data_IF_117361514650
#
_entry.id   IF_117361514650
#
_cell.length_a   1.000
_cell.length_b   1.000
_cell.length_c   1.000
_cell.angle_alpha   90.00
_cell.angle_beta   90.00
_cell.angle_gamma   90.00
#
_symmetry.space_group_name_H-M   'P 1'
#
loop_
_entity.id
_entity.type
_entity.pdbx_description
1 polymer ?
#
# COMPACT_ATOMS: atom_id res chain seq x y z
N UNK A 1 15.93 -12.06 -7.03
CA UNK A 1 15.31 -12.87 -5.74
C UNK A 1 14.92 -14.03 -5.58
N UNK A 2 13.31 -13.91 -6.09
CA UNK A 2 12.73 -15.31 -6.19
C UNK A 2 11.79 -15.38 -7.47
N UNK A 3 12.36 -16.59 -8.31
CA UNK A 3 11.93 -17.24 -9.88
C UNK A 3 11.69 -18.48 -9.40
N UNK A 4 10.29 -18.42 -10.23
CA UNK A 4 9.46 -19.65 -10.60
C UNK A 4 9.70 -19.90 -11.76
N UNK A 5 9.39 -20.99 -12.34
CA UNK A 5 10.16 -21.68 -13.98
C UNK A 5 9.21 -22.54 -14.21
N UNK A 6 7.98 -22.41 -14.99
CA UNK A 6 6.99 -23.46 -15.77
C UNK A 6 6.72 -24.11 -14.45
N UNK A 7 6.79 -23.78 -12.96
CA UNK A 7 6.17 -24.25 -11.60
C UNK A 7 4.71 -24.88 -11.73
N UNK A 8 4.47 -26.20 -11.36
CA UNK A 8 3.10 -26.52 -11.68
C UNK A 8 3.02 -27.76 -10.34
N UNK A 9 1.72 -27.62 -10.18
CA UNK A 9 1.59 -28.82 -8.80
C UNK A 9 0.56 -29.52 -9.50
N UNK A 10 0.13 -30.56 -9.39
CA UNK A 10 -0.88 -30.97 -9.42
C UNK A 10 -0.79 -32.11 -8.17
N UNK A 11 -2.21 -32.75 -7.28
CA UNK A 11 -2.32 -33.63 -6.22
C UNK A 11 -2.47 -34.99 -7.00
N UNK A 12 -2.31 -35.55 -5.92
CA UNK A 12 -2.41 -37.20 -6.08
C UNK A 12 -3.83 -38.02 -6.47
N UNK A 13 -4.70 -36.88 -6.17
CA UNK A 13 -6.41 -36.90 -6.77
C UNK A 13 -6.55 -36.39 -8.31
N UNK A 14 -5.66 -35.81 -8.99
CA UNK A 14 -5.61 -35.28 -9.92
C UNK A 14 -6.27 -33.72 -10.17
N UNK A 15 -6.12 -33.26 -8.72
CA UNK A 15 -6.34 -31.75 -8.72
C UNK A 15 -5.52 -31.17 -8.96
N UNK A 16 -5.20 -30.26 -9.92
CA UNK A 16 -4.33 -29.01 -10.33
C UNK A 16 -4.88 -27.62 -9.66
N UNK A 17 -3.41 -27.83 -8.55
CA UNK A 17 -3.33 -26.37 -7.53
C UNK A 17 -2.73 -25.47 -8.52
N UNK A 18 -1.86 -25.39 -9.17
CA UNK A 18 -1.25 -24.53 -9.64
C UNK A 18 -0.41 -25.01 -11.31
N UNK A 19 -0.71 -24.35 -12.12
CA UNK A 19 -0.07 -25.02 -13.54
C UNK A 19 0.59 -24.02 -14.28
N UNK A 20 1.83 -24.09 -14.48
CA UNK A 20 2.91 -23.38 -15.32
C UNK A 20 3.41 -22.06 -14.89
N UNK A 21 3.56 -21.75 -13.79
CA UNK A 21 3.75 -20.69 -13.20
C UNK A 21 5.33 -20.18 -13.23
N UNK A 22 4.86 -18.93 -14.22
CA UNK A 22 5.94 -18.43 -14.38
C UNK A 22 5.85 -16.90 -13.43
N UNK A 23 6.68 -16.30 -12.73
CA UNK A 23 6.89 -15.23 -11.47
C UNK A 23 8.17 -15.00 -11.01
N UNK A 24 8.40 -13.49 -11.46
CA UNK A 24 10.06 -13.33 -10.73
C UNK A 24 9.42 -11.98 -9.76
N UNK A 25 10.16 -12.41 -8.51
CA UNK A 25 10.04 -11.78 -7.30
C UNK A 25 11.52 -10.45 -7.08
N UNK A 26 11.43 -9.32 -7.43
CA UNK A 26 12.78 -8.72 -7.20
C UNK A 26 13.02 -8.94 -5.52
N UNK A 27 14.66 -8.41 -5.55
CA UNK A 27 14.95 -8.31 -4.13
C UNK A 27 14.44 -6.83 -3.66
N UNK A 28 14.06 -6.99 -2.08
CA UNK A 28 13.55 -5.63 -1.93
C UNK A 28 12.12 -5.40 -2.13
N UNK A 29 11.31 -6.36 -2.86
CA UNK A 29 9.94 -6.06 -3.14
C UNK A 29 9.16 -6.92 -2.93
N UNK A 30 8.05 -6.06 -2.24
CA UNK A 30 6.57 -6.85 -1.97
C UNK A 30 5.59 -7.11 -2.84
N UNK A 31 5.91 -8.39 -3.05
CA UNK A 31 4.71 -9.00 -4.39
C UNK A 31 3.39 -9.74 -3.78
N UNK A 32 2.59 -9.42 -3.94
CA UNK A 32 0.73 -9.97 -3.70
C UNK A 32 0.77 -10.62 -4.43
N UNK A 33 0.32 -11.76 -3.88
CA UNK A 33 -0.18 -13.39 -4.34
C UNK A 33 -1.82 -12.74 -4.28
N UNK A 34 -2.67 -12.63 -4.85
CA UNK A 34 -4.14 -12.11 -4.69
C UNK A 34 -4.98 -13.45 -5.85
N UNK A 35 -6.47 -13.27 -5.07
CA UNK A 35 -7.29 -14.44 -6.09
C UNK A 35 -8.40 -15.05 -5.54
N UNK A 36 -8.88 -16.02 -5.92
CA UNK A 36 -10.11 -16.40 -5.16
C UNK A 36 -9.70 -17.63 -4.13
N UNK A 37 -10.55 -17.83 -3.36
CA UNK A 37 -10.33 -19.28 -2.41
C UNK A 37 -9.81 -20.53 -3.76
N UNK A 38 -8.80 -21.42 -3.09
CA UNK A 38 -8.44 -22.81 -3.92
C UNK A 38 -7.35 -22.07 -5.15
N UNK A 39 -7.21 -21.16 -5.80
CA UNK A 39 -6.59 -21.25 -6.89
C UNK A 39 -5.13 -21.00 -7.05
N UNK A 40 -4.56 -21.60 -5.45
CA UNK A 40 -3.23 -21.86 -5.28
C UNK A 40 -2.33 -21.05 -5.09
N UNK A 41 -2.38 -19.49 -4.46
CA UNK A 41 -2.19 -18.88 -3.79
C UNK A 41 -1.32 -19.35 -2.72
N UNK A 42 -1.83 -20.13 -1.51
CA UNK A 42 -0.95 -20.68 -0.17
C UNK A 42 -0.30 -21.86 -1.02
N UNK A 43 -0.87 -22.75 -1.89
CA UNK A 43 0.39 -23.91 -2.80
C UNK A 43 1.56 -23.24 -3.42
N UNK A 44 1.50 -22.36 -3.68
CA UNK A 44 2.46 -21.75 -4.39
C UNK A 44 3.80 -21.18 -3.37
N UNK A 45 3.12 -20.40 -2.06
CA UNK A 45 3.62 -20.27 -0.77
C UNK A 45 4.39 -21.32 -0.80
N UNK A 46 3.29 -22.39 -0.39
CA UNK A 46 4.18 -23.48 0.44
C UNK A 46 5.39 -24.43 -0.72
N UNK A 47 4.98 -24.60 -1.89
CA UNK A 47 6.23 -24.95 -2.84
C UNK A 47 7.50 -23.83 -2.53
N UNK A 48 7.78 -22.83 -2.82
CA UNK A 48 8.57 -21.68 -2.32
C UNK A 48 9.40 -22.14 -0.71
N UNK A 49 8.54 -22.43 0.07
CA UNK A 49 8.89 -23.21 1.56
C UNK A 49 9.45 -24.16 1.17
N UNK A 50 9.24 -25.06 0.18
CA UNK A 50 8.85 -26.52 0.22
C UNK A 50 8.69 -27.14 1.67
N UNK A 51 7.65 -26.74 1.78
CA UNK A 51 6.68 -27.93 2.67
C UNK A 51 6.14 -28.49 1.72
N UNK A 52 5.39 -28.25 0.54
CA UNK A 52 5.02 -29.39 -0.77
C UNK A 52 6.29 -28.89 -2.02
N UNK A 53 6.53 -30.58 -2.29
CA UNK A 53 6.99 -30.52 -3.65
C UNK A 53 6.21 -30.29 -4.55
N UNK A 54 6.74 -28.97 -6.28
CA UNK A 54 6.50 -28.95 -7.06
C UNK A 54 6.52 -30.66 -8.11
N UNK A 55 5.63 -30.60 -8.60
CA UNK A 55 5.15 -31.67 -9.73
C UNK A 55 6.08 -31.40 -11.16
N UNK A 56 6.22 -30.07 -11.43
CA UNK A 56 6.90 -29.68 -12.40
C UNK A 56 8.02 -28.36 -12.17
N UNK A 57 8.54 -27.73 -13.18
CA UNK A 57 9.19 -26.69 -13.69
C UNK A 57 10.40 -26.37 -11.97
N UNK A 58 10.87 -25.31 -11.72
CA UNK A 58 11.56 -25.21 -10.88
C UNK A 58 11.85 -23.57 -9.83
N UNK A 59 11.73 -23.92 -9.33
CA UNK A 59 12.05 -22.21 -8.10
C UNK A 59 13.58 -22.41 -7.06
N UNK A 60 13.89 -20.90 -8.07
CA UNK A 60 15.01 -20.29 -7.54
C UNK A 60 15.53 -19.32 -6.36
N UNK A 61 16.23 -19.71 -5.77
CA UNK A 61 16.10 -18.42 -4.83
C UNK A 61 17.33 -17.86 -4.28
N UNK A 62 18.02 -16.48 -5.32
CA UNK A 62 19.37 -16.00 -5.33
C UNK A 62 19.93 -17.06 -6.31
N UNK A 63 19.29 -17.77 -7.64
CA UNK A 63 19.81 -18.54 -8.49
C UNK A 63 19.88 -19.86 -8.25
N UNK A 64 20.05 -20.06 -6.89
CA UNK A 64 19.95 -21.50 -6.02
C UNK A 64 18.71 -22.46 -6.22
N UNK A 65 18.18 -23.36 -6.73
CA UNK A 65 17.24 -24.31 -6.82
C UNK A 65 16.58 -24.89 -5.88
N UNK A 66 15.34 -23.93 -4.82
CA UNK A 66 15.48 -24.63 -3.90
C UNK A 66 14.82 -26.50 -3.84
N UNK A 67 14.68 -27.23 -4.65
CA UNK A 67 14.69 -28.64 -4.71
C UNK A 67 15.84 -28.93 -4.55
N UNK A 68 17.31 -28.86 -4.91
CA UNK A 68 18.47 -29.48 -4.56
C UNK A 68 18.82 -28.65 -2.78
N UNK A 69 18.54 -28.08 -2.54
CA UNK A 69 18.94 -27.71 -0.97
C UNK A 69 18.23 -28.76 -0.28
N UNK A 70 18.82 -29.13 1.31
CA UNK A 70 18.38 -29.47 2.43
C UNK A 70 16.96 -28.49 2.82
N UNK A 71 16.15 -29.12 3.31
CA UNK A 71 14.82 -28.23 3.29
C UNK A 71 14.83 -27.85 4.71
N UNK A 72 15.68 -28.40 5.53
CA UNK A 72 15.84 -27.64 6.94
C UNK A 72 16.55 -26.50 6.90
N UNK A 73 17.55 -26.81 6.22
CA UNK A 73 18.62 -25.28 6.13
C UNK A 73 17.51 -24.19 5.50
N UNK A 74 16.98 -25.00 3.72
CA UNK A 74 16.09 -23.44 3.56
C UNK A 74 15.65 -22.71 4.46
N UNK A 75 14.21 -23.41 5.35
CA UNK A 75 13.48 -23.17 6.12
C UNK A 75 14.39 -22.26 6.70
N UNK A 76 15.05 -22.15 7.46
CA UNK A 76 15.95 -21.83 8.14
C UNK A 76 16.69 -19.85 8.05
N UNK A 77 16.05 -19.81 6.37
CA UNK A 77 16.76 -19.14 5.38
C UNK A 77 15.58 -18.10 5.27
N UNK A 78 14.46 -18.92 5.36
CA UNK A 78 12.92 -18.00 4.93
C UNK A 78 11.98 -17.86 6.18
N UNK A 79 11.58 -16.25 6.48
CA UNK A 79 10.82 -16.07 7.71
C UNK A 79 9.22 -16.73 6.99
N UNK A 80 8.33 -17.03 7.77
CA UNK A 80 7.24 -17.91 7.08
C UNK A 80 6.04 -17.20 8.48
N UNK A 81 5.24 -16.55 7.71
CA UNK A 81 3.92 -15.74 8.73
C UNK A 81 2.66 -16.94 8.05
N UNK A 82 2.45 -17.56 9.24
CA UNK A 82 1.17 -18.37 8.49
C UNK A 82 -0.01 -17.85 8.82
N UNK A 83 -1.13 -18.41 8.44
CA UNK A 83 -2.49 -17.50 8.69
C UNK A 83 -2.55 -17.74 10.04
N UNK A 84 -2.66 -18.79 10.78
CA UNK A 84 -3.13 -18.82 12.51
C UNK A 84 -2.01 -18.45 13.52
N UNK A 85 -0.87 -17.15 12.85
CA UNK A 85 0.36 -16.96 13.29
C UNK A 85 1.01 -18.18 14.00
N UNK A 86 0.82 -19.45 14.65
CA UNK A 86 1.37 -20.66 15.09
C UNK A 86 2.13 -20.50 16.00
N UNK A 87 2.21 -19.31 16.89
CA UNK A 87 2.44 -19.55 18.19
C UNK A 87 2.46 -20.49 18.97
N UNK A 88 3.66 -20.96 19.49
CA UNK A 88 3.95 -22.01 21.04
C UNK A 88 3.32 -21.52 21.85
N UNK A 89 2.25 -21.76 22.65
CA UNK A 89 1.00 -21.90 23.71
C UNK A 89 1.80 -22.24 24.66
N UNK A 90 2.37 -22.90 25.17
CA UNK A 90 3.44 -23.42 25.77
C UNK A 90 4.57 -22.95 26.30
N UNK A 91 4.93 -21.52 25.32
CA UNK A 91 6.06 -20.73 25.19
C UNK A 91 5.93 -19.59 25.85
N UNK A 92 7.24 -18.89 26.48
CA UNK A 92 7.11 -17.47 26.50
C UNK A 92 6.88 -16.62 24.82
N UNK A 93 7.03 -15.43 24.77
CA UNK A 93 7.03 -14.27 23.51
C UNK A 93 8.17 -14.26 23.17
N UNK A 94 9.42 -14.26 24.08
CA UNK A 94 10.57 -14.10 24.16
C UNK A 94 10.99 -15.67 23.32
N UNK A 95 10.65 -17.05 24.31
CA UNK A 95 11.06 -18.09 23.35
C UNK A 95 10.42 -18.19 21.63
N UNK A 96 9.08 -17.82 22.08
CA UNK A 96 8.42 -18.12 20.42
C UNK A 96 9.61 -17.32 19.61
N UNK A 97 9.80 -16.14 19.56
CA UNK A 97 10.53 -15.33 18.43
C UNK A 97 12.01 -15.46 18.71
N UNK A 98 12.35 -16.11 19.75
CA UNK A 98 13.94 -16.74 19.64
C UNK A 98 13.97 -18.11 18.84
N UNK A 99 13.11 -18.80 18.80
CA UNK A 99 13.26 -20.09 17.64
C UNK A 99 14.17 -20.32 17.01
N UNK A 100 14.04 -19.71 16.50
CA UNK A 100 14.78 -19.97 14.70
C UNK A 100 16.29 -19.51 15.27
N UNK A 101 16.85 -18.20 16.19
CA UNK A 101 18.18 -18.06 16.85
C UNK A 101 18.33 -19.14 17.04
N UNK A 102 17.66 -19.60 18.37
CA UNK A 102 18.35 -20.88 18.79
C UNK A 102 18.92 -22.31 17.78
N UNK A 103 17.65 -22.43 17.07
CA UNK A 103 18.02 -23.31 16.06
C UNK A 103 18.97 -23.24 15.02
N UNK A 104 19.86 -22.22 15.24
CA UNK A 104 21.07 -21.52 14.14
C UNK A 104 21.70 -22.06 15.41
N UNK A 105 21.89 -21.63 16.75
CA UNK A 105 23.04 -22.37 17.25
C UNK A 105 23.29 -21.00 17.84
N UNK A 106 22.66 -19.79 17.85
CA UNK A 106 22.92 -18.22 18.35
C UNK A 106 23.25 -18.28 20.20
N UNK A 107 24.23 -17.37 20.72
CA UNK A 107 24.76 -17.70 21.89
C UNK A 107 23.10 -16.61 22.95
N UNK A 108 22.63 -17.61 24.01
CA UNK A 108 21.37 -16.92 24.42
C UNK A 108 21.36 -15.05 24.75
N UNK A 109 22.72 -14.32 25.00
CA UNK A 109 22.82 -13.11 25.10
C UNK A 109 22.41 -12.21 23.82
N UNK A 110 22.94 -12.86 22.70
CA UNK A 110 22.66 -12.49 21.41
C UNK A 110 20.90 -12.58 20.84
N UNK A 111 20.51 -14.02 20.99
CA UNK A 111 18.92 -14.10 20.63
C UNK A 111 18.02 -13.29 21.56
N UNK A 112 18.35 -12.93 23.15
CA UNK A 112 17.84 -12.27 23.89
C UNK A 112 17.75 -10.57 23.16
N UNK A 113 19.12 -10.20 23.42
CA UNK A 113 19.14 -8.70 22.28
C UNK A 113 18.67 -8.52 21.16
N UNK A 114 17.99 -9.64 20.06
CA UNK A 114 17.51 -9.41 19.09
C UNK A 114 15.67 -9.84 19.11
N UNK A 115 16.09 -10.13 20.27
CA UNK A 115 14.14 -10.44 20.83
C UNK A 115 13.66 -9.05 20.99
N UNK A 116 14.57 -8.83 21.87
CA UNK A 116 14.17 -7.40 22.52
C UNK A 116 14.03 -6.02 21.17
N UNK A 117 14.80 -6.00 20.22
CA UNK A 117 15.11 -4.92 19.11
C UNK A 117 13.30 -5.53 18.34
N UNK A 118 13.28 -6.94 17.81
CA UNK A 118 12.08 -7.06 16.94
C UNK A 118 11.15 -7.16 17.85
N UNK A 119 10.52 -6.58 19.28
CA UNK A 119 9.59 -6.83 19.69
C UNK A 119 9.05 -5.34 19.71
N UNK A 120 10.36 -4.33 20.13
CA UNK A 120 10.68 -2.86 19.73
C UNK A 120 9.96 -2.09 18.36
N UNK A 121 10.59 -3.32 17.66
CA UNK A 121 10.66 -2.67 16.12
C UNK A 121 8.70 -3.04 15.79
N UNK A 122 8.39 -3.80 16.90
CA UNK A 122 7.18 -3.89 16.36
C UNK A 122 5.81 -3.48 16.80
N UNK A 123 6.25 -2.27 18.19
CA UNK A 123 5.52 -1.89 18.58
C UNK A 123 5.33 -2.49 19.80
N UNK A 124 5.94 -3.67 20.31
CA UNK A 124 5.59 -4.22 21.74
C UNK A 124 6.82 -4.18 23.00
N UNK A 125 6.94 -3.12 23.68
CA UNK A 125 7.89 -3.16 24.46
C UNK A 125 8.20 -4.15 25.53
N UNK A 126 9.93 -4.59 25.07
CA UNK A 126 10.22 -6.18 25.81
C UNK A 126 9.78 -6.72 27.37
N UNK A 127 9.75 -5.14 27.89
CA UNK A 127 9.87 -5.28 29.75
C UNK A 127 8.51 -5.80 29.59
N UNK A 128 7.22 -5.19 29.41
CA UNK A 128 5.72 -5.69 29.71
C UNK A 128 5.48 -7.28 28.78
N UNK A 129 6.04 -7.75 27.69
CA UNK A 129 5.36 -8.82 26.86
C UNK A 129 6.60 -9.74 26.65
N UNK A 130 7.74 -9.77 26.60
CA UNK A 130 8.81 -10.85 26.25
C UNK A 130 8.28 -12.17 27.02
N UNK A 131 8.42 -11.77 28.75
CA UNK A 131 7.62 -12.96 29.26
C UNK A 131 6.70 -13.57 29.37
N UNK A 132 5.41 -12.93 28.82
CA UNK A 132 4.12 -13.24 28.45
C UNK A 132 3.70 -14.68 27.48
N UNK A 133 2.92 -14.90 27.96
CA UNK A 133 2.06 -16.36 26.68
C UNK A 133 1.01 -15.30 25.75
N UNK A 134 1.19 -16.18 24.67
CA UNK A 134 0.63 -15.90 23.49
C UNK A 134 -1.11 -16.22 24.27
N UNK A 135 -1.63 -16.43 25.15
CA UNK A 135 -3.05 -16.53 25.17
C UNK A 135 -3.35 -14.94 26.27
N UNK A 136 -1.99 -14.41 26.81
CA UNK A 136 -2.60 -12.99 27.28
C UNK A 136 -2.29 -11.92 26.03
N UNK A 137 -1.89 -12.14 25.01
CA UNK A 137 -1.98 -11.17 23.64
C UNK A 137 -3.41 -10.97 23.26
N UNK A 138 -3.46 -9.92 22.55
CA UNK A 138 -4.59 -9.75 21.36
C UNK A 138 -4.02 -10.53 20.21
N UNK A 139 -5.05 -10.66 19.27
CA UNK A 139 -5.09 -10.97 17.95
C UNK A 139 -3.80 -10.13 17.04
N UNK A 140 -4.21 -8.77 17.62
CA UNK A 140 -3.13 -8.18 16.69
C UNK A 140 -1.97 -8.43 17.50
N UNK A 141 -1.68 -8.35 18.85
CA UNK A 141 -0.52 -8.21 19.24
C UNK A 141 0.17 -9.47 19.06
N UNK A 142 -0.88 -10.72 18.66
CA UNK A 142 -0.09 -12.08 18.21
C UNK A 142 0.61 -12.24 16.99
N UNK A 143 -0.37 -11.88 16.54
CA UNK A 143 0.20 -11.35 14.66
C UNK A 143 1.40 -10.50 14.91
N UNK A 144 1.88 -9.67 15.64
CA UNK A 144 2.91 -8.92 15.76
C UNK A 144 4.35 -9.22 16.10
N UNK A 145 3.75 -10.86 17.07
CA UNK A 145 5.29 -11.54 17.74
C UNK A 145 4.85 -12.70 16.54
N UNK A 146 4.11 -12.55 15.39
CA UNK A 146 4.31 -13.87 14.57
C UNK A 146 5.17 -13.07 13.47
N UNK A 147 5.73 -11.57 13.06
CA UNK A 147 6.14 -10.95 12.14
C UNK A 147 7.82 -10.87 13.22
N UNK A 148 7.80 -10.67 14.31
CA UNK A 148 9.01 -10.27 14.95
C UNK A 148 9.70 -12.01 14.72
N UNK A 149 8.77 -12.79 14.83
CA UNK A 149 9.65 -14.44 15.06
C UNK A 149 9.68 -14.56 13.46
N UNK A 150 9.51 -14.37 12.72
CA UNK A 150 9.86 -14.45 11.25
C UNK A 150 11.02 -13.71 10.69
N UNK A 151 10.94 -12.93 11.43
CA UNK A 151 12.44 -11.54 11.18
C UNK A 151 13.96 -12.31 12.20
N UNK A 152 13.32 -12.92 12.88
CA UNK A 152 14.04 -13.25 14.06
C UNK A 152 15.87 -13.93 13.96
N UNK A 153 16.11 -14.68 12.27
CA UNK A 153 16.83 -15.21 11.98
C UNK A 153 17.75 -13.84 11.04
N UNK A 154 17.12 -12.64 10.73
CA UNK A 154 16.87 -12.21 9.85
C UNK A 154 17.32 -12.19 8.46
N UNK A 155 16.39 -13.20 7.85
CA UNK A 155 16.11 -13.43 6.50
C UNK A 155 15.98 -12.88 5.44
N UNK A 156 16.49 -13.07 3.90
CA UNK A 156 16.40 -12.16 3.45
C UNK A 156 15.07 -12.09 2.42
N UNK A 157 14.09 -13.60 2.83
CA UNK A 157 13.16 -13.57 2.10
C UNK A 157 11.73 -13.31 3.36
N UNK A 158 10.70 -12.99 2.50
CA UNK A 158 9.79 -13.58 4.17
C UNK A 158 8.34 -13.82 3.17
N UNK A 159 7.55 -14.97 3.45
CA UNK A 159 6.63 -15.69 3.14
C UNK A 159 5.54 -15.44 3.87
N UNK A 160 4.19 -14.71 3.31
CA UNK A 160 3.05 -14.47 4.70
C UNK A 160 2.15 -14.92 4.07
N UNK A 161 1.09 -15.78 4.53
CA UNK A 161 0.15 -16.90 3.79
C UNK A 161 -1.28 -15.84 4.99
N UNK A 162 -1.61 -14.96 4.40
CA UNK A 162 -3.10 -14.44 5.18
C UNK A 162 -2.53 -13.37 6.47
N UNK A 163 -1.63 -12.61 6.58
CA UNK A 163 -1.55 -12.49 7.63
C UNK A 163 -2.51 -11.55 8.79
N UNK A 164 -3.13 -11.15 8.02
CA UNK A 164 -4.06 -10.06 8.60
C UNK A 164 -5.54 -10.94 8.84
N UNK A 165 -5.58 -11.76 7.83
CA UNK A 165 -7.36 -12.08 7.85
C UNK A 165 -7.73 -12.69 9.18
N UNK A 166 -7.27 -12.96 10.04
CA UNK A 166 -8.00 -12.77 11.48
C UNK A 166 -8.19 -11.40 12.76
N UNK A 167 -7.31 -10.28 12.00
CA UNK A 167 -7.23 -9.41 12.80
C UNK A 167 -9.03 -8.24 12.43
N UNK A 168 -9.05 -7.65 13.63
CA UNK A 168 -10.45 -6.92 13.83
C UNK A 168 -10.39 -5.51 12.31
N UNK A 169 -10.82 -5.24 11.54
CA UNK A 169 -10.88 -4.75 10.10
C UNK A 169 -10.75 -3.22 10.78
N UNK A 170 -10.66 -2.11 12.07
CA UNK A 170 -10.30 -1.19 12.26
C UNK A 170 -8.99 -1.18 12.48
N UNK A 171 -8.25 -2.19 13.11
CA UNK A 171 -7.44 -2.17 13.47
C UNK A 171 -6.20 -2.79 12.28
N UNK A 172 -6.80 -3.39 11.43
CA UNK A 172 -6.03 -4.37 10.37
C UNK A 172 -5.47 -3.37 9.27
N UNK A 173 -6.15 -1.65 8.52
CA UNK A 173 -5.62 -0.91 8.25
C UNK A 173 -4.54 -0.58 9.02
N UNK A 174 -4.09 -0.14 10.04
CA UNK A 174 -3.33 0.51 10.74
C UNK A 174 -1.84 -0.75 10.92
N UNK A 175 -2.15 -1.77 10.97
CA UNK A 175 -1.26 -2.97 11.21
C UNK A 175 -0.41 -3.11 9.29
N UNK A 176 -1.66 -2.94 8.88
CA UNK A 176 -0.43 -3.03 7.10
C UNK A 176 -0.07 -1.62 6.77
N UNK A 177 -0.50 -0.60 7.32
CA UNK A 177 0.82 0.63 7.19
C UNK A 177 1.60 0.45 7.53
N UNK A 178 2.57 0.18 9.26
CA UNK A 178 2.91 -0.29 9.91
C UNK A 178 4.18 -1.08 9.44
N UNK A 179 3.27 -2.57 9.18
CA UNK A 179 4.26 -3.57 8.51
C UNK A 179 4.72 -3.07 7.03
N UNK A 180 3.81 -2.30 6.01
CA UNK A 180 4.43 -1.36 4.76
C UNK A 180 5.85 -0.61 5.20
N UNK A 181 5.52 0.08 6.14
CA UNK A 181 6.67 0.82 6.70
C UNK A 181 8.06 0.34 7.00
N UNK A 182 7.66 -1.28 7.94
CA UNK A 182 8.93 -1.71 8.16
C UNK A 182 9.47 -2.18 7.18
N UNK A 183 8.63 -2.72 6.50
CA UNK A 183 8.96 -3.64 4.98
C UNK A 183 10.06 -2.17 3.99
N UNK A 184 9.85 -1.75 4.10
CA UNK A 184 10.54 -0.56 3.14
C UNK A 184 11.80 -0.44 4.33
N UNK A 185 11.65 0.12 5.38
CA UNK A 185 13.29 0.69 6.02
C UNK A 185 13.56 -1.06 6.38
N UNK A 186 13.47 -2.29 6.16
CA UNK A 186 14.64 -3.82 6.43
C UNK A 186 15.01 -3.66 4.52
N UNK A 187 14.14 -3.27 3.75
CA UNK A 187 14.33 -3.37 2.40
C UNK A 187 14.47 -5.32 2.38
N UNK A 188 13.12 -5.90 3.01
CA UNK A 188 13.41 -7.21 2.89
C UNK A 188 12.16 -7.62 1.45
N UNK A 189 12.90 -8.57 0.94
CA UNK A 189 11.68 -9.02 0.05
C UNK A 189 10.60 -9.89 0.34
N UNK A 190 9.48 -9.85 0.19
CA UNK A 190 8.07 -10.25 0.71
C UNK A 190 7.06 -10.98 -0.54
N UNK A 191 6.93 -12.72 -0.24
CA UNK A 191 5.41 -13.02 -0.77
C UNK A 191 4.68 -13.11 0.06
N UNK A 192 3.79 -11.99 -0.51
CA UNK A 192 2.58 -11.86 0.80
C UNK A 192 0.77 -12.38 -0.13
N UNK A 193 0.26 -13.56 0.94
CA UNK A 193 -1.15 -14.08 0.04
C UNK A 193 -1.93 -12.92 0.33
N UNK A 194 -3.09 -13.14 0.02
CA UNK A 194 -4.21 -12.45 0.46
C UNK A 194 -5.69 -13.04 -0.85
N UNK A 195 -6.60 -13.14 0.06
CA UNK A 195 -8.02 -13.16 -0.68
C UNK A 195 -8.51 -11.46 -1.23
N UNK A 196 -8.08 -10.16 -0.55
CA UNK A 196 -8.41 -9.10 -0.25
C UNK A 196 -7.44 -7.89 -1.65
N UNK A 197 -8.50 -7.82 -2.30
CA UNK A 197 -7.47 -6.92 -3.68
C UNK A 197 -7.16 -5.50 -2.71
N UNK A 198 -8.06 -4.82 -2.06
CA UNK A 198 -7.50 -3.80 -1.50
C UNK A 198 -6.63 -4.00 -0.64
N UNK A 199 -6.06 -5.13 0.18
CA UNK A 199 -5.18 -5.27 0.57
C UNK A 199 -3.96 -5.64 -0.29
N UNK A 200 -3.89 -6.04 -1.55
CA UNK A 200 -3.42 -6.13 -2.12
C UNK A 200 -2.56 -4.83 -2.97
N UNK A 201 -3.62 -4.14 -3.30
CA UNK A 201 -3.23 -2.74 -3.99
C UNK A 201 -2.75 -1.89 -2.55
N UNK A 202 -2.99 -2.17 -1.82
CA UNK A 202 -2.68 -1.31 -0.13
C UNK A 202 -1.01 -1.59 -0.63
N UNK A 203 -0.55 -2.54 -0.12
CA UNK A 203 0.37 -3.37 0.25
C UNK A 203 1.78 -3.20 -0.94
N UNK A 204 1.13 -4.01 -2.29
CA UNK A 204 2.32 -4.69 -3.02
C UNK A 204 3.05 -3.64 -3.89
N UNK A 205 4.11 -3.97 -3.79
CA UNK A 205 4.92 -3.37 -5.31
C UNK A 205 4.24 -3.45 -6.52
N UNK A 206 3.92 -4.86 -6.86
CA UNK A 206 3.55 -5.98 -7.69
C UNK A 206 2.34 -6.66 -7.36
N UNK A 207 1.56 -7.38 -7.94
CA UNK A 207 0.52 -7.91 -7.63
C UNK A 207 0.15 -9.08 -8.65
N UNK A 208 0.49 -10.27 -8.17
CA UNK A 208 0.14 -11.83 -9.11
C UNK A 208 -1.43 -11.90 -8.57
N UNK A 209 -2.23 -11.73 -9.69
CA UNK A 209 -3.91 -11.97 -10.00
C UNK A 209 -3.91 -13.21 -10.46
N UNK A 210 -4.33 -14.30 -9.16
CA UNK A 210 -4.23 -15.99 -9.33
C UNK A 210 -5.98 -16.59 -9.87
N UNK A 211 -5.97 -16.98 -11.36
CA UNK A 211 -7.75 -17.21 -11.55
C UNK A 211 -7.88 -18.63 -10.94
N UNK A 212 -8.76 -19.23 -11.33
CA UNK A 212 -9.34 -20.82 -11.01
C UNK A 212 -8.25 -21.53 -11.67
N UNK A 213 -8.23 -22.79 -11.06
CA UNK A 213 -7.21 -23.86 -11.65
C UNK A 213 -5.80 -23.66 -11.41
N UNK A 214 -5.14 -22.45 -10.87
CA UNK A 214 -3.87 -22.29 -10.46
C UNK A 214 -3.37 -21.35 -11.66
N UNK A 215 -3.50 -20.75 -12.80
CA UNK A 215 -3.46 -19.73 -13.84
C UNK A 215 -3.21 -18.15 -13.18
N UNK A 216 -1.99 -17.98 -13.06
CA UNK A 216 -1.71 -16.48 -13.02
C UNK A 216 -2.78 -15.61 -14.62
N UNK A 217 -3.20 -14.89 -13.73
CA UNK A 217 -3.88 -13.97 -15.21
C UNK A 217 -3.28 -12.61 -15.48
N UNK A 218 -2.86 -11.79 -14.43
CA UNK A 218 -2.16 -11.02 -14.83
C UNK A 218 -1.00 -10.27 -13.39
N UNK A 219 0.40 -9.91 -13.79
CA UNK A 219 1.28 -9.60 -12.78
C UNK A 219 1.73 -8.31 -13.27
N UNK A 220 1.87 -7.58 -12.55
CA UNK A 220 1.61 -5.95 -13.12
C UNK A 220 1.71 -5.30 -11.46
N UNK A 221 1.94 -4.04 -11.67
CA UNK A 221 1.84 -2.70 -10.42
C UNK A 221 0.23 -3.00 -9.91
N UNK A 222 -0.22 -2.45 -9.19
CA UNK A 222 -0.93 -2.18 -8.31
C UNK A 222 -2.06 -1.06 -9.43
N UNK A 223 -1.43 -0.06 -10.15
CA UNK A 223 -1.68 1.04 -10.63
C UNK A 223 -2.14 0.34 -11.94
N UNK A 224 -1.36 -0.26 -13.09
CA UNK A 224 -1.87 -1.24 -13.65
C UNK A 224 -2.71 -2.22 -13.59
N UNK A 225 -2.70 -2.94 -12.74
CA UNK A 225 -4.06 -4.05 -12.77
C UNK A 225 -5.39 -3.13 -12.57
N UNK A 226 -5.42 -2.24 -11.92
CA UNK A 226 -6.50 -1.32 -11.49
C UNK A 226 -7.03 -0.97 -13.00
N UNK A 227 -6.11 0.21 -13.92
CA UNK A 227 -6.21 1.12 -14.94
C UNK A 227 -6.64 -0.03 -16.33
N UNK A 228 -5.61 -1.28 -16.26
CA UNK A 228 -5.63 -1.89 -17.45
C UNK A 228 -6.11 -3.32 -17.09
N UNK A 229 -6.88 -4.29 -16.39
CA UNK A 229 -7.38 -5.16 -16.42
C UNK A 229 -6.56 -6.10 -17.94
N UNK A 230 -5.63 -7.61 -17.62
CA UNK A 230 -5.59 -8.01 -18.75
C UNK A 230 -6.59 -8.72 -19.39
N UNK A 231 -8.15 -9.27 -18.95
CA UNK A 231 -8.99 -10.22 -18.97
C UNK A 231 -10.02 -9.52 -18.26
N UNK A 232 -11.57 -10.01 -18.80
CA UNK A 232 -12.24 -10.02 -18.24
C UNK A 232 -12.72 -10.45 -16.69
N UNK A 233 -12.10 -11.65 -16.07
CA UNK A 233 -11.37 -12.14 -14.91
C UNK A 233 -11.19 -10.74 -14.30
N UNK A 234 -9.76 -10.54 -14.37
CA UNK A 234 -9.37 -9.54 -13.68
C UNK A 234 -10.33 -8.67 -13.51
N UNK A 235 -10.68 -7.27 -14.48
CA UNK A 235 -11.76 -6.83 -14.64
C UNK A 235 -12.84 -6.61 -13.51
N UNK A 236 -13.14 -8.12 -13.74
CA UNK A 236 -14.57 -8.26 -12.82
C UNK A 236 -14.02 -8.43 -11.14
N UNK A 237 -13.17 -9.06 -10.94
CA UNK A 237 -12.42 -9.38 -9.74
C UNK A 237 -12.13 -8.01 -8.83
N UNK A 238 -11.02 -6.96 -9.69
CA UNK A 238 -11.04 -6.07 -9.41
C UNK A 238 -12.06 -5.13 -9.18
N UNK A 239 -13.38 -5.47 -9.20
CA UNK A 239 -14.47 -4.74 -9.54
C UNK A 239 -14.84 -3.29 -10.16
N UNK A 240 -15.99 -3.28 -9.97
CA UNK A 240 -17.00 -1.83 -10.68
C UNK A 240 -16.42 -0.52 -10.12
N UNK A 241 -15.82 -0.29 -8.74
CA UNK A 241 -15.25 0.78 -7.94
C UNK A 241 -13.43 0.79 -8.22
N UNK A 242 -13.03 -0.07 -9.48
CA UNK A 242 -11.73 -0.18 -9.56
C UNK A 242 -11.11 1.83 -9.33
N UNK A 243 -11.93 2.57 -10.49
CA UNK A 243 -11.46 3.81 -10.51
C UNK A 243 -11.00 4.72 -9.28
N UNK A 244 -12.01 4.60 -8.40
CA UNK A 244 -11.60 4.80 -7.01
C UNK A 244 -10.71 4.58 -5.94
N UNK A 245 -10.55 3.24 -6.52
CA UNK A 245 -9.53 2.72 -5.92
C UNK A 245 -7.85 3.05 -6.48
N UNK A 246 -8.12 2.86 -7.85
CA UNK A 246 -6.71 3.50 -8.38
C UNK A 246 -6.47 5.39 -7.58
N UNK A 247 -7.17 5.81 -7.47
CA UNK A 247 -6.87 7.00 -6.72
C UNK A 247 -5.84 6.56 -5.28
N UNK A 248 -5.82 5.71 -4.33
CA UNK A 248 -5.14 5.19 -3.74
C UNK A 248 -3.67 4.98 -3.51
N UNK A 249 -3.06 4.51 -5.10
CA UNK A 249 -2.16 4.72 -5.60
C UNK A 249 -2.00 5.28 -7.01
N UNK A 250 -2.54 6.33 -7.21
CA UNK A 250 -2.21 8.01 -7.84
C UNK A 250 -1.72 8.77 -7.26
N UNK A 251 -0.69 8.80 -6.89
CA UNK A 251 0.26 10.07 -6.35
C UNK A 251 -0.11 11.75 -6.68
N UNK A 252 0.26 12.59 -6.48
CA UNK A 252 0.26 14.20 -6.81
C UNK A 252 1.50 14.48 -7.48
N UNK A 253 1.01 14.55 -9.15
CA UNK A 253 2.40 15.24 -9.87
C UNK A 253 2.06 16.66 -9.50
N UNK A 254 3.08 17.65 -10.15
CA UNK A 254 2.87 18.67 -10.14
C UNK A 254 2.41 19.39 -11.09
N UNK A 255 1.86 18.88 -12.16
CA UNK A 255 1.18 18.96 -13.30
C UNK A 255 -0.33 18.97 -13.09
N UNK A 256 -0.88 17.99 -11.80
CA UNK A 256 -2.22 18.21 -11.58
C UNK A 256 -2.38 19.53 -10.55
N UNK A 257 -1.19 20.82 -10.30
CA UNK A 257 -1.35 21.60 -9.23
C UNK A 257 -2.17 22.99 -10.25
N UNK A 258 -2.90 23.33 -9.94
CA UNK A 258 -3.53 24.14 -9.78
C UNK A 258 -3.36 25.77 -9.26
N UNK A 259 -2.41 26.63 -10.59
CA UNK A 259 -2.00 27.80 -9.61
C UNK A 259 -3.08 28.55 -9.15
N UNK A 260 -3.11 28.61 -7.63
CA UNK A 260 -4.15 29.48 -7.20
C UNK A 260 -4.09 31.14 -6.85
N UNK A 261 -4.40 32.37 -6.91
CA UNK A 261 -3.91 33.42 -6.27
C UNK A 261 -3.45 33.44 -4.95
N UNK A 262 -2.60 34.37 -4.94
CA UNK A 262 -2.20 34.08 -3.57
C UNK A 262 -1.98 35.84 -3.21
N UNK A 263 -2.29 35.99 -1.73
CA UNK A 263 -2.29 37.30 -1.09
C UNK A 263 -1.44 36.77 0.01
N UNK A 264 -0.77 38.06 1.06
CA UNK A 264 0.20 38.14 1.85
C UNK A 264 -1.10 38.40 3.17
N UNK A 265 -0.41 37.83 4.02
CA UNK A 265 -1.33 38.37 5.36
C UNK A 265 -1.35 39.82 5.65
N UNK A 266 -0.44 40.36 5.26
CA UNK A 266 -0.35 41.82 5.68
C UNK A 266 -0.65 42.95 4.46
N UNK A 267 -0.67 42.45 3.12
CA UNK A 267 -1.83 43.21 2.18
C UNK A 267 -3.22 43.51 2.82
N UNK A 268 -3.10 44.46 2.02
CA UNK A 268 -4.95 45.61 2.06
C UNK A 268 -5.37 44.61 1.23
N UNK A 269 -6.47 44.63 2.61
CA UNK A 269 -8.17 43.85 1.61
C UNK A 269 -8.19 44.45 0.26
N UNK A 270 -8.23 45.40 -0.19
CA UNK A 270 -7.74 46.45 -1.73
C UNK A 270 -7.04 45.61 -2.62
N UNK A 271 -6.29 45.29 -2.45
CA UNK A 271 -5.37 44.63 -2.99
C UNK A 271 -5.54 43.10 -2.76
N UNK A 272 -5.82 42.38 -1.93
CA UNK A 272 -6.20 41.17 -2.24
C UNK A 272 -7.78 40.95 -3.03
N UNK A 273 -8.41 41.79 -2.99
CA UNK A 273 -9.69 41.81 -3.65
C UNK A 273 -9.02 42.19 -5.29
N UNK A 274 -8.49 43.04 -5.50
CA UNK A 274 -7.55 43.12 -6.99
C UNK A 274 -7.10 42.21 -7.61
N UNK A 275 -6.37 41.56 -7.11
CA UNK A 275 -5.56 40.39 -7.14
C UNK A 275 -6.79 39.26 -7.93
N UNK A 276 -7.96 39.01 -6.80
CA UNK A 276 -8.64 37.78 -6.95
C UNK A 276 -9.56 38.04 -8.46
N UNK A 277 -10.00 39.47 -8.60
CA UNK A 277 -10.43 40.04 -9.85
C UNK A 277 -9.56 39.50 -11.02
N UNK A 278 -8.74 40.38 -11.13
CA UNK A 278 -7.81 40.42 -12.08
C UNK A 278 -7.68 38.18 -12.40
N UNK A 279 -7.55 37.91 -11.27
CA UNK A 279 -7.18 35.96 -12.30
C UNK A 279 -9.04 35.59 -12.24
N UNK A 280 -10.08 36.23 -12.11
CA UNK A 280 -11.12 35.86 -12.17
C UNK A 280 -11.70 34.63 -10.69
N UNK A 281 -10.88 35.10 -9.85
CA UNK A 281 -11.06 33.55 -8.87
C UNK A 281 -11.99 34.42 -7.38
N UNK A 282 -12.75 33.90 -7.20
CA UNK A 282 -13.86 34.07 -5.88
C UNK A 282 -12.91 33.90 -4.34
N UNK A 283 -11.83 33.60 -4.53
CA UNK A 283 -10.66 32.97 -3.38
C UNK A 283 -9.28 32.99 -3.65
N UNK A 284 -8.56 33.52 -2.28
CA UNK A 284 -7.18 33.68 -2.63
C UNK A 284 -6.29 32.87 -1.58
N UNK A 285 -5.40 32.04 -1.72
CA UNK A 285 -4.30 31.55 -0.53
C UNK A 285 -4.04 32.45 0.56
N UNK A 286 -3.80 32.31 1.55
CA UNK A 286 -3.07 33.45 2.35
C UNK A 286 -1.64 32.66 2.88
N UNK A 287 -0.38 33.80 2.71
CA UNK A 287 0.77 33.46 2.78
C UNK A 287 1.13 34.49 3.93
N UNK A 288 2.27 33.48 4.58
CA UNK A 288 3.64 34.75 5.77
C UNK A 288 4.42 34.95 4.51
N UNK A 289 5.32 36.30 5.27
CA UNK A 289 6.29 36.64 4.81
C UNK A 289 7.73 35.36 4.67
N UNK A 290 7.49 34.24 4.72
CA UNK A 290 8.43 33.04 4.52
C UNK A 290 6.94 32.27 3.97
N UNK A 291 6.84 32.77 2.62
CA UNK A 291 5.56 31.86 1.99
C UNK A 291 4.83 30.51 2.67
N UNK A 292 4.65 30.49 3.71
CA UNK A 292 4.11 29.35 4.34
C UNK A 292 2.45 29.37 4.59
N UNK A 293 2.00 28.47 4.29
CA UNK A 293 0.39 28.84 4.20
C UNK A 293 -0.07 29.01 5.64
N UNK A 294 -0.64 30.15 5.66
CA UNK A 294 -1.91 30.57 6.70
C UNK A 294 -2.91 30.23 6.28
N UNK A 295 -3.69 30.17 5.31
CA UNK A 295 -4.79 30.70 5.59
C UNK A 295 -5.61 30.56 3.70
N UNK A 296 -6.93 31.16 4.01
CA UNK A 296 -7.38 31.55 2.44
C UNK A 296 -8.63 33.16 2.76
N UNK A 297 -8.87 33.79 2.03
CA UNK A 297 -9.75 34.59 1.96
C UNK A 297 -10.56 34.47 0.65
N UNK A 298 -12.04 34.62 1.12
CA UNK A 298 -12.84 35.06 0.19
C UNK A 298 -13.07 36.30 -0.35
N UNK A 299 -13.40 36.54 -1.74
CA UNK A 299 -13.63 37.94 -2.15
C UNK A 299 -14.64 38.83 -1.50
N UNK A 300 -15.52 38.62 -1.00
CA UNK A 300 -17.09 38.47 0.03
C UNK A 300 -15.95 38.96 1.23
N UNK A 301 -15.13 38.40 1.81
CA UNK A 301 -14.25 39.04 2.86
C UNK A 301 -13.54 40.09 2.68
N UNK A 302 -13.31 40.12 1.48
CA UNK A 302 -12.05 41.37 1.16
C UNK A 302 -12.66 42.71 0.78
N UNK A 303 -13.78 42.95 1.14
CA UNK A 303 -14.65 44.14 1.42
C UNK A 303 -13.96 44.82 2.33
N UNK A 304 -13.88 46.34 2.14
CA UNK A 304 -13.55 47.44 2.94
C UNK A 304 -12.22 47.47 2.90
N UNK A 305 -11.76 48.28 4.44
CA UNK A 305 -10.16 48.43 4.81
C UNK A 305 -10.11 47.65 5.84
N UNK A 306 -8.99 47.91 5.45
CA UNK A 306 -8.14 46.37 6.50
C UNK A 306 -6.89 45.45 6.09
N UNK A 307 -6.35 44.64 7.03
CA UNK A 307 -5.19 43.82 6.02
C UNK A 307 -5.80 42.47 5.91
N UNK A 308 -5.24 41.58 5.48
CA UNK A 308 -5.55 40.02 4.45
C UNK A 308 -6.10 39.20 5.85
N UNK A 309 -5.19 39.33 6.99
CA UNK A 309 -4.83 38.56 7.89
C UNK A 309 -6.07 39.09 9.27
N UNK A 310 -7.09 39.95 9.06
CA UNK A 310 -7.63 40.22 9.96
C UNK A 310 -9.14 39.78 9.26
N UNK A 311 -9.06 39.00 8.36
CA UNK A 311 -10.26 38.61 7.78
C UNK A 311 -9.92 37.13 7.37
N UNK A 312 -8.59 37.08 7.22
CA UNK A 312 -8.30 34.85 6.39
C UNK A 312 -8.78 34.42 7.42
N UNK A 313 -9.49 33.31 7.05
CA UNK A 313 -9.75 32.02 7.37
C UNK A 313 -8.48 31.34 7.32
N UNK A 314 -8.70 30.47 9.15
CA UNK A 314 -7.46 29.20 8.36
C UNK A 314 -7.85 27.86 7.72
N UNK A 315 -6.79 27.84 7.15
CA UNK A 315 -6.68 26.19 6.13
C UNK A 315 -7.05 25.33 6.85
N UNK A 316 -7.90 24.62 6.67
CA UNK A 316 -8.13 23.33 7.10
C UNK A 316 -8.57 22.19 5.84
N UNK A 317 -8.27 22.05 4.65
CA UNK A 317 -8.40 21.41 3.72
C UNK A 317 -6.98 21.24 3.00
N UNK A 318 -5.92 20.68 3.64
CA UNK A 318 -4.43 20.51 2.96
C UNK A 318 -4.44 19.23 2.81
N UNK A 319 -2.95 18.60 2.16
CA UNK A 319 -2.16 17.36 1.68
C UNK A 319 -1.28 17.45 1.66
N UNK A 320 -0.10 16.60 1.81
CA UNK A 320 1.31 16.54 2.01
C UNK A 320 1.50 16.31 -0.19
N UNK A 321 2.36 16.89 -0.23
CA UNK A 321 3.04 15.98 -1.89
C UNK A 321 2.77 15.27 -1.92
N UNK A 322 3.47 13.85 -1.28
CA UNK A 322 3.56 12.69 -1.02
C UNK A 322 2.13 11.63 -0.59
N UNK A 323 1.04 12.62 -0.42
CA UNK A 323 -0.40 11.53 -0.18
C UNK A 323 -0.94 11.35 -1.43
N UNK A 324 -1.36 10.63 -1.47
CA UNK A 324 -2.17 9.62 -2.74
C UNK A 324 -4.01 10.60 -3.33
N UNK A 325 -4.01 10.91 -4.59
CA UNK A 325 -5.26 11.97 -4.89
C UNK A 325 -6.22 11.24 -4.16
N UNK A 326 -6.67 9.88 -3.58
CA UNK A 326 -7.62 9.18 -2.60
C UNK A 326 -7.60 9.94 -1.29
N UNK A 327 -6.71 11.01 -0.42
CA UNK A 327 -6.99 11.65 0.59
C UNK A 327 -6.94 13.47 0.28
N UNK A 328 -6.95 13.53 -0.99
CA UNK A 328 -7.39 15.16 -1.45
C UNK A 328 -8.87 14.89 -1.24
N UNK A 329 -8.84 13.99 -2.06
CA UNK A 329 -10.29 14.01 -2.54
C UNK A 329 -11.70 13.60 -1.02
N UNK A 330 -10.97 12.97 -0.18
CA UNK A 330 -11.41 12.92 1.14
C UNK A 330 -11.22 14.45 2.55
N UNK A 331 -10.31 14.73 2.10
CA UNK A 331 -10.17 15.71 2.58
C UNK A 331 -10.67 17.40 2.04
N UNK A 332 -11.21 16.99 0.43
CA UNK A 332 -12.52 17.94 0.05
C UNK A 332 -13.42 17.94 0.65
N UNK A 333 -14.02 16.33 0.39
CA UNK A 333 -15.49 15.99 1.84
C UNK A 333 -15.40 16.55 2.51
N UNK A 334 -14.31 15.82 3.24
CA UNK A 334 -14.49 16.21 4.56
C UNK A 334 -14.46 17.87 5.02
N UNK A 335 -13.94 18.60 4.32
CA UNK A 335 -14.21 20.19 4.72
C UNK A 335 -15.51 20.87 3.72
N UNK A 336 -15.93 20.05 2.95
CA UNK A 336 -16.90 20.92 1.87
C UNK A 336 -16.26 21.74 1.22
N UNK A 337 -15.04 21.37 0.95
CA UNK A 337 -13.89 22.26 0.49
C UNK A 337 -14.03 22.28 -1.13
N UNK A 338 -13.89 23.41 -2.06
CA UNK A 338 -14.08 23.09 -3.38
C UNK A 338 -12.48 23.18 -4.14
N UNK A 339 -11.90 22.62 -3.19
CA UNK A 339 -10.16 22.83 -3.40
C UNK A 339 -9.71 22.45 -1.83
N UNK A 340 -8.23 21.73 -2.54
CA UNK A 340 -7.22 21.20 -1.38
C UNK A 340 -5.66 22.10 -1.21
N UNK A 341 -5.51 22.68 -0.71
CA UNK A 341 -4.00 22.85 -0.54
C UNK A 341 -2.99 21.97 -0.54
N UNK A 342 -1.76 21.73 -0.91
CA UNK A 342 -0.51 20.31 -1.66
C UNK A 342 0.39 21.41 -1.22
N UNK A 343 1.05 20.65 -0.12
CA UNK A 343 2.06 21.66 0.98
C UNK A 343 3.62 20.74 0.87
N UNK A 344 4.27 20.74 0.73
CA UNK A 344 6.18 20.36 0.61
C UNK A 344 6.38 20.96 2.27
N UNK A 345 6.13 20.19 2.98
CA UNK A 345 6.46 20.77 4.70
C UNK A 345 5.30 21.68 5.06
N UNK A 346 5.82 22.76 4.73
CA UNK A 346 4.91 24.14 5.54
C UNK A 346 4.79 25.09 4.27
N UNK A 347 5.62 24.70 3.35
CA UNK A 347 5.26 24.93 1.92
C UNK A 347 4.13 25.03 1.08
N UNK A 348 3.09 25.73 -0.13
CA UNK A 348 2.46 25.49 -1.04
C UNK A 348 3.55 25.69 -1.91
N UNK A 349 2.68 24.55 -2.52
CA UNK A 349 3.23 23.95 -3.52
C UNK A 349 1.77 24.45 -4.82
N UNK A 350 1.08 24.23 -4.26
CA UNK A 350 -0.22 24.74 -5.47
C UNK A 350 -1.74 24.11 -4.80
N UNK A 351 -2.61 23.83 -5.75
CA UNK A 351 -3.97 23.28 -5.01
C UNK A 351 -4.66 22.37 -6.10
N UNK A 352 -5.48 21.63 -5.61
CA UNK A 352 -6.25 20.87 -6.48
C UNK A 352 -7.26 20.72 -6.31
N UNK A 353 -7.96 21.09 -7.61
CA UNK A 353 -9.89 21.31 -7.55
C UNK A 353 -10.04 19.81 -8.18
N UNK A 354 -11.46 19.71 -7.92
CA UNK A 354 -12.39 18.33 -8.19
C UNK A 354 -11.60 18.16 -9.93
N UNK A 355 -11.84 18.94 -10.99
CA UNK A 355 -11.56 18.84 -12.22
C UNK A 355 -10.32 19.04 -12.74
N UNK A 356 -8.76 18.96 -11.55
CA UNK A 356 -7.51 18.66 -11.28
C UNK A 356 -7.10 17.23 -11.42
N UNK A 357 -8.16 17.00 -10.19
CA UNK A 357 -7.94 15.69 -9.37
C UNK A 357 -8.79 15.04 -10.14
N UNK A 358 -9.49 14.89 -11.17
CA UNK A 358 -10.34 13.95 -12.06
C UNK A 358 -9.41 14.21 -13.14
N UNK A 359 -8.51 14.62 -13.75
CA UNK A 359 -7.57 15.04 -15.08
C UNK A 359 -6.49 14.31 -14.67
N UNK A 360 -5.79 14.36 -13.15
CA UNK A 360 -4.99 13.46 -12.83
C UNK A 360 -5.46 12.21 -12.98
N UNK A 361 -6.36 11.35 -12.58
CA UNK A 361 -6.73 10.26 -12.37
C UNK A 361 -7.18 9.80 -13.69
N UNK A 362 -7.42 10.57 -14.96
CA UNK A 362 -7.60 10.28 -16.05
C UNK A 362 -6.36 10.10 -17.02
N UNK A 363 -5.26 10.63 -16.15
CA UNK A 363 -3.65 10.69 -16.85
C UNK A 363 -2.65 9.60 -16.57
N UNK A 364 -3.12 8.97 -15.03
CA UNK A 364 -2.98 7.95 -14.61
C UNK A 364 -3.44 6.86 -15.12
N UNK A 365 -4.44 6.56 -15.75
CA UNK A 365 -5.24 5.78 -16.92
C UNK A 365 -4.47 5.69 -18.14
N UNK A 366 -3.94 6.58 -18.42
CA UNK A 366 -3.52 6.86 -20.15
C UNK A 366 -1.94 6.62 -20.18
N UNK A 367 -1.78 6.57 -18.65
CA UNK A 367 0.10 6.21 -19.06
C UNK A 367 0.12 4.62 -18.99
N UNK A 368 -1.00 3.95 -18.47
CA UNK A 368 -0.56 2.48 -18.76
C UNK A 368 -0.87 2.05 -20.14
N UNK A 369 -2.01 2.55 -20.89
CA UNK A 369 -2.24 2.48 -21.84
C UNK A 369 -1.45 2.77 -23.33
N UNK A 370 0.04 3.16 -23.09
CA UNK A 370 0.41 3.06 -24.23
C UNK A 370 0.22 1.53 -24.97
N UNK A 371 -0.11 1.75 -25.42
CA UNK A 371 -0.67 0.23 -26.66
C UNK A 371 -2.30 0.10 -26.56
N UNK A 372 -3.37 0.61 -26.25
CA UNK A 372 -4.51 0.77 -26.90
C UNK A 372 -5.45 2.20 -27.27
N UNK A 373 -5.42 2.02 -28.82
CA UNK A 373 -6.10 3.17 -29.41
C UNK A 373 -7.58 2.72 -28.76
N UNK A 374 -7.77 4.03 -27.86
CA UNK A 374 -9.15 4.59 -27.42
C UNK A 374 -10.16 5.12 -28.65
N UNK A 375 -11.56 4.66 -28.86
CA UNK A 375 -11.85 5.16 -29.84
C UNK A 375 -12.24 6.17 -29.64
N UNK A 376 -12.02 7.50 -29.92
CA UNK A 376 -13.17 8.44 -29.09
C UNK A 376 -14.88 8.36 -29.29
N UNK A 377 -15.32 7.90 -28.18
CA UNK A 377 -16.63 8.51 -28.87
C UNK A 377 -17.47 9.81 -28.53
N UNK A 378 -17.61 10.10 -29.41
CA UNK A 378 -18.23 11.32 -29.99
C UNK A 378 -19.55 11.94 -28.89
N UNK A 379 -19.45 11.90 -27.58
CA UNK A 379 -20.86 12.30 -27.10
C UNK A 379 -21.57 13.58 -27.37
N UNK A 380 -22.59 13.04 -28.67
CA UNK A 380 -23.10 14.29 -28.70
C UNK A 380 -24.00 15.38 -27.74
N UNK A 381 -23.93 16.36 -27.83
CA UNK A 381 -24.27 17.53 -27.18
C UNK A 381 -25.85 16.72 -26.66
N UNK A 382 -26.38 17.00 -25.26
CA UNK A 382 -27.46 17.13 -25.35
C UNK A 382 -28.09 18.51 -25.84
N UNK A 383 -29.20 18.18 -26.27
CA UNK A 383 -29.61 19.72 -26.63
C UNK A 383 -30.57 20.27 -25.56
N UNK A 384 -30.55 21.56 -25.60
CA UNK A 384 -31.14 22.66 -24.89
C UNK A 384 -32.71 21.72 -23.87
N UNK A 385 -32.44 21.65 -22.54
CA UNK A 385 -33.56 21.25 -21.89
C UNK A 385 -34.89 22.13 -22.08
N UNK A 386 -35.73 21.89 -22.55
CA UNK A 386 -36.88 23.38 -22.15
C UNK A 386 -37.44 23.12 -21.14
N UNK A 387 -37.82 24.50 -20.72
CA UNK A 387 -38.24 24.66 -19.37
C UNK A 387 -39.56 23.57 -18.99
#
# INVERSE_FOLDING_TARGET
>A
MIRLDGVGKTYSDGTVAVRELDLDVPAGSLVVLVGPSGCGKSTTLKMVNRLIEPTSGRILLDGEDVTKVDPVKLRRRIGYVIQQVGLFPHQTIRTNVGTVPDLLGWGRKRTHERVDELLDLVGLEPDVYADRYPSQLSGGQRQRVGVARALAADPPLLLMDEPFGAVDPIVRGRLQDEFRDLQQELGKTVMFVTHDIEEAVRLGDKVAVFAQGGRLAQYDSPAAILGAPADDFVAEFVGADRGLRRLAVTGIEDDDLVRAPMVRVDDSLTQARQTMTTEGARWAVVLDSDDRLRGWISIDAANGTGQVGDRSRRMEAFVARDDPLKDALATMLRHDAGWVAVLDGDRLLGVLTPDSLHAALRRSIRADDEGVEVTEIELEQPGPIRA
#
